data_IF_099993254251
#
_entry.id   IF_099993254251
#
_cell.length_a   1.000
_cell.length_b   1.000
_cell.length_c   1.000
_cell.angle_alpha   90.00
_cell.angle_beta   90.00
_cell.angle_gamma   90.00
#
_symmetry.space_group_name_H-M   'P 1'
#
loop_
_entity.id
_entity.type
_entity.pdbx_description
1 polymer ?
#
# COMPACT_ATOMS: atom_id res chain seq x y z
N UNK A 1 45.97 -3.91 64.74
CA UNK A 1 46.27 -2.61 65.04
C UNK A 1 46.60 -1.74 63.65
N UNK A 2 45.99 -1.12 63.06
CA UNK A 2 46.94 -0.39 61.93
C UNK A 2 47.14 -1.38 60.44
N UNK A 3 46.87 -0.96 59.19
CA UNK A 3 46.37 0.23 58.44
C UNK A 3 47.32 0.36 57.56
N UNK A 4 46.93 -0.12 55.96
CA UNK A 4 46.61 0.87 54.55
C UNK A 4 47.99 1.53 53.86
N UNK A 5 48.24 1.04 52.31
CA UNK A 5 49.06 1.39 51.29
C UNK A 5 49.44 0.19 51.01
N UNK A 6 49.39 0.45 49.43
CA UNK A 6 49.03 1.01 48.47
C UNK A 6 49.66 1.11 46.53
N UNK A 7 49.09 0.53 45.83
CA UNK A 7 49.90 1.03 44.12
C UNK A 7 51.13 0.24 44.20
N UNK A 8 50.89 -0.78 42.78
CA UNK A 8 50.47 -0.84 41.74
C UNK A 8 51.58 -0.89 40.67
N UNK A 9 50.91 -1.91 39.84
CA UNK A 9 50.72 -1.86 38.24
C UNK A 9 50.87 -2.90 37.48
N UNK A 10 49.77 -2.90 36.48
CA UNK A 10 49.71 -2.92 35.24
C UNK A 10 50.00 -5.06 34.59
N UNK A 11 48.67 -5.03 33.91
CA UNK A 11 48.19 -5.42 32.67
C UNK A 11 46.60 -5.67 32.80
N UNK A 12 46.01 -5.01 32.10
CA UNK A 12 45.55 -4.72 30.56
C UNK A 12 45.55 -6.31 30.13
N UNK A 13 43.74 -6.75 29.71
CA UNK A 13 42.91 -7.21 29.20
C UNK A 13 42.07 -7.27 29.02
N UNK A 14 41.33 -5.59 28.53
CA UNK A 14 40.59 -5.38 28.14
C UNK A 14 40.32 -5.75 26.40
N UNK A 15 40.25 -7.38 26.64
CA UNK A 15 39.90 -7.53 24.86
C UNK A 15 38.16 -7.52 25.26
N UNK A 16 37.65 -5.78 24.52
CA UNK A 16 36.61 -5.78 23.59
C UNK A 16 35.60 -6.74 23.32
N UNK A 17 34.47 -6.97 23.90
CA UNK A 17 33.58 -7.44 24.14
C UNK A 17 32.51 -6.34 23.06
N UNK A 18 32.81 -6.31 21.34
CA UNK A 18 32.00 -5.63 20.90
C UNK A 18 30.63 -5.78 21.11
N UNK A 19 29.96 -4.51 21.70
CA UNK A 19 28.87 -4.23 22.24
C UNK A 19 28.07 -4.08 20.62
N UNK A 20 27.96 -4.94 20.00
CA UNK A 20 26.91 -4.29 18.48
C UNK A 20 25.64 -3.92 18.90
N UNK A 21 25.22 -2.80 19.03
CA UNK A 21 24.23 -2.04 19.14
C UNK A 21 22.77 -3.57 19.05
N UNK A 22 22.33 -3.96 19.88
CA UNK A 22 20.83 -4.30 19.39
C UNK A 22 20.60 -3.81 18.49
N UNK A 23 20.00 -3.75 17.46
CA UNK A 23 19.05 -2.97 16.49
C UNK A 23 18.09 -3.43 17.17
N UNK A 24 17.65 -2.07 17.68
CA UNK A 24 16.28 -2.04 18.62
C UNK A 24 14.64 -2.53 17.68
N UNK A 25 14.47 -3.38 18.24
CA UNK A 25 13.17 -4.13 17.40
C UNK A 25 12.43 -3.00 18.29
N UNK A 26 11.49 -2.19 17.34
CA UNK A 26 10.54 -1.44 17.75
C UNK A 26 9.26 -1.84 18.63
N UNK A 27 9.49 -1.70 19.55
CA UNK A 27 7.88 -2.20 20.34
C UNK A 27 6.43 -2.12 19.92
N UNK A 28 5.54 -2.53 19.50
CA UNK A 28 4.41 -2.03 18.87
C UNK A 28 3.67 -1.28 20.27
N UNK A 29 3.83 0.04 19.96
CA UNK A 29 2.57 0.76 21.00
C UNK A 29 1.62 0.31 21.57
N UNK A 30 1.27 0.50 23.06
CA UNK A 30 0.03 0.06 23.09
C UNK A 30 -0.85 0.80 22.80
N UNK A 31 -2.14 0.53 23.11
CA UNK A 31 -3.07 1.60 22.62
C UNK A 31 -4.01 2.47 23.37
N UNK A 32 -3.54 2.46 24.39
CA UNK A 32 -3.79 4.00 25.65
C UNK A 32 -2.54 4.93 24.79
N UNK A 33 -1.39 4.70 24.03
CA UNK A 33 -0.61 5.45 23.76
C UNK A 33 -0.48 5.70 22.14
N UNK A 34 -1.93 5.28 21.19
CA UNK A 34 -2.34 6.01 20.08
C UNK A 34 -3.24 6.81 20.24
N UNK A 35 -2.92 8.14 19.67
CA UNK A 35 -4.46 8.74 19.86
C UNK A 35 -5.52 8.50 18.39
N UNK A 36 -4.80 8.30 17.35
CA UNK A 36 -5.62 7.66 16.63
C UNK A 36 -5.32 6.21 16.05
N UNK A 37 -6.08 5.62 14.80
CA UNK A 37 -5.77 4.36 14.49
C UNK A 37 -4.57 4.31 13.48
N UNK A 38 -4.15 4.09 12.71
CA UNK A 38 -5.16 2.32 12.24
C UNK A 38 -5.00 1.69 13.69
N UNK A 39 -6.51 1.10 14.05
CA UNK A 39 -6.94 0.13 15.25
C UNK A 39 -6.59 -1.29 14.85
N UNK A 40 -6.65 -1.78 15.68
CA UNK A 40 -6.90 -3.39 15.33
C UNK A 40 -8.56 -3.62 15.69
N UNK A 41 -9.20 -4.41 15.24
CA UNK A 41 -10.61 -4.80 15.06
C UNK A 41 -10.85 -4.84 16.78
N UNK A 42 -10.31 -5.14 17.92
CA UNK A 42 -10.89 -5.05 18.80
C UNK A 42 -10.92 -3.67 19.71
N UNK A 43 -10.25 -2.77 19.44
CA UNK A 43 -10.25 -1.24 19.51
C UNK A 43 -10.64 -0.27 18.69
N UNK A 44 -11.05 -0.90 17.82
CA UNK A 44 -11.85 0.54 16.79
C UNK A 44 -13.06 0.81 17.58
N UNK A 45 -13.70 2.44 17.08
CA UNK A 45 -14.51 2.86 17.69
C UNK A 45 -15.76 2.63 16.68
N UNK A 46 -16.98 2.31 17.66
CA UNK A 46 -18.21 1.45 16.82
C UNK A 46 -19.02 2.96 16.22
N UNK A 47 -19.71 3.05 15.46
CA UNK A 47 -20.33 3.66 14.63
C UNK A 47 -19.79 4.95 13.76
N UNK A 48 -18.83 4.32 12.88
CA UNK A 48 -17.85 4.67 11.80
C UNK A 48 -18.34 4.08 10.72
N UNK A 49 -18.91 4.57 9.84
CA UNK A 49 -19.13 3.43 8.42
C UNK A 49 -17.78 3.38 7.70
N UNK A 50 -17.60 2.20 7.51
CA UNK A 50 -16.55 1.34 7.14
C UNK A 50 -16.68 0.44 5.78
N UNK A 51 -16.18 0.60 4.76
CA UNK A 51 -16.01 -0.51 3.78
C UNK A 51 -14.86 -1.92 4.54
N UNK A 52 -15.34 -2.92 4.31
CA UNK A 52 -14.74 -4.17 4.84
C UNK A 52 -14.28 -4.63 3.50
N UNK A 53 -13.15 -4.68 3.78
CA UNK A 53 -12.30 -5.64 2.32
C UNK A 53 -11.71 -6.81 3.48
N UNK A 54 -12.36 -7.24 4.16
CA UNK A 54 -11.27 -8.71 4.86
C UNK A 54 -11.01 -8.16 5.76
N UNK A 55 -9.33 -8.34 5.71
CA UNK A 55 -8.11 -7.90 6.41
C UNK A 55 -8.46 -6.56 7.08
N UNK A 56 -9.02 -5.47 6.18
CA UNK A 56 -8.49 -4.02 5.85
C UNK A 56 -10.19 -3.38 6.43
N UNK A 57 -10.59 -2.63 6.72
CA UNK A 57 -11.85 -1.81 7.14
C UNK A 57 -11.36 -0.09 6.88
N UNK A 58 -11.92 -0.04 6.00
CA UNK A 58 -11.52 1.81 5.58
C UNK A 58 -12.65 3.01 5.36
N UNK A 59 -12.88 3.98 6.45
CA UNK A 59 -13.77 4.87 6.53
C UNK A 59 -14.27 5.12 4.96
N UNK A 60 -15.38 5.07 5.15
CA UNK A 60 -16.18 5.54 3.83
C UNK A 60 -16.43 7.13 3.94
N UNK A 61 -15.59 7.62 3.13
CA UNK A 61 -15.35 9.27 3.07
C UNK A 61 -15.51 9.57 1.59
N UNK A 62 -17.06 10.15 1.09
CA UNK A 62 -17.65 10.43 -0.12
C UNK A 62 -16.82 11.10 -0.86
N UNK A 63 -15.96 12.13 -0.68
CA UNK A 63 -14.79 12.30 -1.44
C UNK A 63 -13.53 11.66 -1.54
N UNK A 64 -13.34 10.65 -0.74
CA UNK A 64 -12.32 9.68 -1.17
C UNK A 64 -12.28 8.68 -2.60
N UNK A 65 -11.84 8.70 -3.29
CA UNK A 65 -12.05 7.36 -4.61
C UNK A 65 -11.13 5.97 -3.93
N UNK A 66 -12.12 4.87 -4.42
CA UNK A 66 -10.92 3.66 -3.40
C UNK A 66 -10.83 3.06 -4.57
N UNK A 67 -9.60 2.55 -4.56
CA UNK A 67 -9.45 1.43 -6.15
C UNK A 67 -8.49 0.64 -5.47
N UNK A 68 -8.28 -0.56 -5.60
CA UNK A 68 -8.06 -1.81 -5.15
C UNK A 68 -7.17 -2.52 -6.31
N UNK A 69 -6.01 -3.18 -5.85
CA UNK A 69 -4.98 -3.77 -6.69
C UNK A 69 -4.99 -4.91 -6.71
N UNK A 70 -5.53 -5.76 -7.66
CA UNK A 70 -5.45 -7.27 -7.23
C UNK A 70 -4.17 -7.75 -8.34
N UNK A 71 -3.56 -9.05 -7.32
CA UNK A 71 -2.38 -10.22 -8.17
C UNK A 71 -3.27 -10.34 -9.68
N UNK A 72 -2.05 -11.08 -10.08
CA UNK A 72 -2.56 -11.97 -11.23
C UNK A 72 -3.30 -13.06 -11.07
N UNK A 73 -2.80 -13.31 -9.86
CA UNK A 73 -3.99 -14.88 -8.98
C UNK A 73 -5.26 -14.49 -9.16
N UNK A 74 -5.72 -12.80 -9.20
CA UNK A 74 -7.11 -12.26 -8.15
C UNK A 74 -7.22 -12.10 -7.19
N UNK A 75 -5.70 -11.98 -6.16
CA UNK A 75 -6.04 -11.65 -4.67
C UNK A 75 -5.58 -10.16 -4.47
N UNK A 76 -5.89 -9.85 -4.01
CA UNK A 76 -6.30 -7.59 -3.65
C UNK A 76 -5.24 -7.75 -2.82
N UNK A 77 -4.21 -7.25 -3.23
CA UNK A 77 -2.94 -7.08 -2.21
C UNK A 77 -3.03 -5.73 -1.66
N UNK A 78 -3.52 -4.30 -2.55
CA UNK A 78 -3.30 -3.06 -1.73
C UNK A 78 -4.56 -2.29 -2.27
N UNK A 79 -5.08 -1.44 -1.48
CA UNK A 79 -5.85 -0.29 -1.64
C UNK A 79 -5.36 0.95 -1.93
N UNK A 80 -5.83 1.57 -3.26
CA UNK A 80 -5.34 3.15 -3.17
C UNK A 80 -6.32 4.08 -2.94
N UNK A 81 -5.98 5.05 -2.00
CA UNK A 81 -7.40 5.82 -1.71
C UNK A 81 -6.63 6.93 -2.74
N UNK A 82 -7.58 8.18 -3.35
CA UNK A 82 -7.11 9.11 -4.22
C UNK A 82 -8.11 10.54 -3.79
N UNK A 83 -7.69 11.48 -3.66
CA UNK A 83 -8.58 12.53 -3.42
C UNK A 83 -7.58 14.00 -4.02
N UNK A 84 -8.54 14.50 -5.37
CA UNK A 84 -7.79 15.24 -6.44
C UNK A 84 -6.30 14.97 -6.65
N UNK A 85 -4.94 15.96 -6.57
CA UNK A 85 -4.26 15.48 -6.72
C UNK A 85 -3.06 14.56 -5.79
N UNK A 86 -3.89 14.07 -4.80
CA UNK A 86 -3.36 13.25 -3.52
C UNK A 86 -3.43 11.35 -3.78
N UNK A 87 -2.46 10.86 -3.68
CA UNK A 87 -2.93 9.33 -2.90
C UNK A 87 -2.37 8.78 -2.34
N UNK A 88 -2.77 7.82 -1.44
CA UNK A 88 -2.65 7.01 -0.39
C UNK A 88 -2.69 5.75 -1.04
N UNK A 89 -1.45 4.92 -1.23
CA UNK A 89 -1.75 3.51 -1.02
C UNK A 89 -1.70 2.61 0.22
N UNK A 90 -1.88 1.72 0.65
CA UNK A 90 -2.39 1.39 1.91
C UNK A 90 -1.58 -0.47 1.52
N UNK A 91 -1.11 -1.03 2.11
CA UNK A 91 -1.02 -2.44 2.11
C UNK A 91 -0.79 -2.95 4.14
N UNK A 92 -1.35 -3.85 3.96
CA UNK A 92 -1.44 -4.43 5.15
C UNK A 92 -0.77 -6.14 5.53
N UNK A 93 0.49 -5.90 6.35
CA UNK A 93 0.88 -7.25 6.38
C UNK A 93 0.97 -7.63 7.81
N UNK A 94 1.04 -9.35 8.14
CA UNK A 94 1.23 -9.95 8.85
C UNK A 94 2.60 -9.94 9.97
N UNK A 95 2.62 -9.42 11.34
CA UNK A 95 3.54 -9.55 12.13
C UNK A 95 3.63 -10.43 12.95
N UNK A 96 4.72 -10.52 13.59
CA UNK A 96 5.02 -11.18 15.06
C UNK A 96 4.23 -10.89 16.22
N UNK A 97 3.97 -11.92 17.39
CA UNK A 97 3.41 -11.40 18.20
C UNK A 97 3.96 -10.06 19.13
N UNK A 98 5.64 -9.85 19.23
CA UNK A 98 6.17 -9.59 19.57
C UNK A 98 6.77 -8.05 19.50
N UNK A 99 6.89 -8.02 18.23
CA UNK A 99 7.59 -6.60 17.57
C UNK A 99 6.94 -6.55 16.45
N UNK A 100 7.07 -4.43 16.54
CA UNK A 100 6.76 -4.05 14.90
C UNK A 100 7.90 -4.55 13.67
N UNK A 101 7.44 -4.58 12.76
CA UNK A 101 8.03 -4.67 11.35
C UNK A 101 8.50 -3.75 10.52
N UNK A 102 8.44 -2.69 10.87
CA UNK A 102 8.59 -1.06 10.27
C UNK A 102 9.70 -1.06 10.15
N UNK A 103 10.74 -1.04 11.13
CA UNK A 103 11.95 -0.36 10.71
C UNK A 103 12.65 -1.70 9.94
N UNK A 104 12.24 -2.87 9.62
CA UNK A 104 12.96 -3.99 9.25
C UNK A 104 12.66 -3.52 7.31
N UNK A 105 11.31 -3.74 7.66
CA UNK A 105 10.48 -3.15 5.79
C UNK A 105 11.16 -2.06 5.59
N UNK A 106 11.11 -0.86 5.89
CA UNK A 106 11.79 0.55 5.98
C UNK A 106 12.90 0.38 5.54
N UNK A 107 13.81 -0.63 6.51
CA UNK A 107 15.47 -0.71 5.24
C UNK A 107 15.25 -0.99 3.85
N UNK A 108 14.57 -2.53 4.04
CA UNK A 108 14.47 -2.76 2.92
C UNK A 108 13.96 -2.27 1.99
N UNK A 109 13.01 -1.36 2.09
CA UNK A 109 12.37 -0.30 0.95
C UNK A 109 13.97 0.87 0.51
N UNK A 110 14.55 1.18 1.85
CA UNK A 110 15.44 1.90 1.31
C UNK A 110 16.49 1.51 0.56
N UNK A 111 16.63 0.40 0.77
CA UNK A 111 17.87 -0.66 0.02
C UNK A 111 17.51 -0.97 -1.02
N UNK A 112 16.46 -1.30 -1.44
CA UNK A 112 15.67 -1.66 -2.94
C UNK A 112 15.31 -0.22 -3.86
N UNK A 113 15.10 1.42 -3.32
CA UNK A 113 15.39 2.31 -3.83
C UNK A 113 16.59 2.62 -3.94
N UNK A 114 17.57 2.35 -2.80
CA UNK A 114 18.75 2.44 -3.56
C UNK A 114 19.49 1.92 -4.56
N UNK A 115 19.57 0.39 -4.58
CA UNK A 115 19.36 -0.21 -5.54
C UNK A 115 19.08 0.14 -7.03
N UNK A 116 17.83 1.12 -7.13
CA UNK A 116 17.47 1.23 -8.38
C UNK A 116 17.83 2.73 -8.58
N UNK A 117 19.00 3.71 -7.77
CA UNK A 117 19.46 4.40 -8.34
C UNK A 117 18.66 5.48 -7.62
N UNK A 118 17.52 5.13 -6.72
CA UNK A 118 17.41 6.69 -5.69
C UNK A 118 17.15 6.62 -4.91
N UNK A 119 17.72 7.92 -4.47
CA UNK A 119 18.05 8.68 -3.10
C UNK A 119 16.71 8.59 -1.83
N UNK A 120 16.98 7.81 -0.96
CA UNK A 120 15.93 7.87 0.24
C UNK A 120 16.39 8.30 1.57
N UNK A 121 15.57 9.28 2.20
CA UNK A 121 16.02 10.07 3.53
C UNK A 121 15.01 9.81 4.32
N UNK A 122 15.49 9.44 5.52
CA UNK A 122 14.59 8.93 6.47
C UNK A 122 13.70 10.53 7.26
N UNK A 123 13.03 10.48 7.79
CA UNK A 123 12.89 11.65 8.75
C UNK A 123 11.74 11.36 9.93
N UNK A 124 11.52 11.98 10.64
CA UNK A 124 10.51 11.90 12.08
C UNK A 124 9.38 12.56 11.56
N UNK A 125 8.09 11.34 11.54
CA UNK A 125 6.76 12.10 11.32
C UNK A 125 6.13 11.29 12.27
N UNK A 126 4.87 11.47 12.33
CA UNK A 126 3.27 11.52 13.27
C UNK A 126 3.48 10.16 13.63
N UNK A 127 3.48 9.01 12.70
CA UNK A 127 3.64 7.72 13.00
C UNK A 127 5.09 7.09 13.41
N UNK A 128 6.11 7.77 13.81
CA UNK A 128 7.52 7.50 13.84
C UNK A 128 8.17 7.68 12.46
N UNK A 129 9.12 6.95 12.29
CA UNK A 129 10.71 7.20 11.40
C UNK A 129 9.65 6.99 10.01
N UNK A 130 9.86 7.68 9.54
CA UNK A 130 9.26 7.46 7.71
C UNK A 130 10.05 7.97 7.22
N UNK A 131 10.01 7.50 5.51
CA UNK A 131 10.72 7.59 4.29
C UNK A 131 10.43 7.96 3.78
N UNK A 132 11.29 9.26 3.00
CA UNK A 132 10.97 10.08 1.84
C UNK A 132 11.64 9.68 0.45
N UNK A 133 10.80 9.34 -0.34
CA UNK A 133 12.13 9.04 -1.75
C UNK A 133 11.55 9.87 -3.42
N UNK A 134 12.21 10.40 -4.17
CA UNK A 134 11.99 10.89 -5.57
C UNK A 134 12.22 9.94 -6.54
N UNK A 135 10.82 9.36 -7.30
CA UNK A 135 11.10 8.60 -8.27
C UNK A 135 11.03 8.85 -9.42
N UNK A 136 11.35 8.57 -10.33
CA UNK A 136 11.33 8.55 -12.26
C UNK A 136 9.79 7.95 -12.19
N UNK A 137 8.66 8.32 -12.58
CA UNK A 137 7.70 7.72 -13.31
C UNK A 137 7.52 8.15 -14.83
N UNK A 138 6.50 7.26 -15.39
CA UNK A 138 6.31 8.08 -16.82
C UNK A 138 5.61 9.13 -16.20
N UNK A 139 5.07 9.80 -15.73
CA UNK A 139 3.89 11.09 -15.51
C UNK A 139 5.36 11.96 -14.98
N UNK A 140 6.66 11.62 -14.81
CA UNK A 140 7.21 12.71 -14.19
C UNK A 140 8.35 12.36 -13.24
N UNK A 141 8.77 13.42 -11.91
CA UNK A 141 9.21 13.18 -10.68
C UNK A 141 8.18 12.82 -10.03
N UNK A 142 7.81 12.14 -9.28
CA UNK A 142 7.07 11.97 -8.14
C UNK A 142 7.92 11.55 -6.87
N UNK A 143 7.33 12.45 -6.07
CA UNK A 143 7.56 12.73 -4.17
C UNK A 143 7.15 11.39 -3.80
N UNK A 144 7.30 10.29 -3.17
CA UNK A 144 6.48 9.31 -2.17
C UNK A 144 6.95 9.57 -0.95
N UNK A 145 6.29 9.26 0.10
CA UNK A 145 6.02 9.27 1.43
C UNK A 145 5.92 8.14 2.31
N UNK A 146 6.72 6.67 2.53
CA UNK A 146 6.48 5.53 3.26
C UNK A 146 6.27 6.02 4.57
N UNK A 147 5.34 5.51 5.16
CA UNK A 147 5.04 5.14 6.83
C UNK A 147 4.71 4.02 7.25
N UNK A 148 5.13 3.45 8.39
CA UNK A 148 4.17 2.04 9.02
C UNK A 148 3.67 2.38 10.16
N UNK A 149 2.47 1.62 10.34
CA UNK A 149 2.21 1.34 11.81
C UNK A 149 2.25 0.15 11.87
N UNK A 150 3.20 0.08 12.96
CA UNK A 150 2.73 -1.27 13.95
C UNK A 150 1.95 -1.60 14.30
N UNK A 151 0.68 -2.80 14.60
CA UNK A 151 -0.34 -2.95 15.67
C UNK A 151 -0.53 -4.79 16.20
N UNK A 152 -1.43 -5.28 16.58
CA UNK A 152 -1.43 -6.74 17.01
C UNK A 152 -1.11 -7.60 16.28
N UNK A 153 0.29 -8.27 15.72
CA UNK A 153 0.26 -9.48 14.63
C UNK A 153 0.02 -8.43 13.24
N UNK A 154 -0.07 -7.47 12.70
CA UNK A 154 -0.01 -6.89 11.75
C UNK A 154 0.73 -5.09 11.54
N UNK A 155 1.07 -4.83 10.94
CA UNK A 155 1.26 -3.62 10.04
C UNK A 155 1.04 -3.37 9.02
N UNK A 156 0.64 -2.08 9.45
CA UNK A 156 0.04 -1.29 7.94
C UNK A 156 0.82 -0.43 7.20
N UNK A 157 1.39 -0.38 5.67
CA UNK A 157 2.33 0.46 5.37
C UNK A 157 1.19 1.41 4.87
N UNK A 158 1.86 2.96 4.73
CA UNK A 158 0.94 3.94 3.24
C UNK A 158 1.69 4.30 2.75
N UNK A 159 2.17 4.75 1.68
CA UNK A 159 2.77 5.63 0.74
C UNK A 159 1.67 6.53 -0.01
N UNK A 160 2.15 7.83 0.51
CA UNK A 160 1.53 8.82 0.01
C UNK A 160 2.11 9.26 -0.99
N UNK A 161 1.78 9.78 -2.43
CA UNK A 161 2.09 9.92 -3.23
C UNK A 161 1.33 11.64 -3.41
N UNK A 162 1.83 12.81 -4.44
CA UNK A 162 1.28 13.72 -4.83
C UNK A 162 1.86 15.02 -3.64
N UNK A 163 0.83 16.50 -3.78
CA UNK A 163 1.83 17.00 -2.51
C UNK A 163 1.55 16.64 -1.18
N UNK A 164 0.57 16.11 -1.02
CA UNK A 164 1.04 15.21 0.59
C UNK A 164 2.44 14.18 0.66
N UNK A 165 3.07 13.89 -0.41
CA UNK A 165 4.07 13.52 0.26
C UNK A 165 5.30 13.98 0.24
N UNK A 166 5.61 15.50 0.06
CA UNK A 166 6.34 16.69 0.35
C UNK A 166 5.85 17.42 1.80
N UNK A 167 4.33 17.36 2.14
CA UNK A 167 3.60 18.72 2.69
C UNK A 167 2.44 17.70 3.87
N UNK A 168 2.82 17.15 4.77
CA UNK A 168 2.04 16.01 5.28
C UNK A 168 0.48 17.00 5.35
N UNK A 169 0.50 18.81 5.90
CA UNK A 169 -0.83 19.12 5.76
C UNK A 169 -1.44 19.00 4.81
N UNK A 170 -1.35 18.83 3.88
CA UNK A 170 -1.80 18.61 2.43
C UNK A 170 -2.44 17.32 2.14
N UNK A 171 -2.36 16.59 3.12
CA UNK A 171 -3.06 15.26 2.89
C UNK A 171 -4.30 15.00 3.09
N UNK A 172 -5.18 16.33 3.78
CA UNK A 172 -6.94 16.49 4.00
C UNK A 172 -7.26 15.09 4.45
N UNK A 173 -8.49 14.39 3.41
CA UNK A 173 -9.17 13.08 4.19
C UNK A 173 -8.53 12.00 3.91
N UNK A 174 -7.15 12.11 3.09
CA UNK A 174 -6.64 10.97 3.82
C UNK A 174 -6.47 10.57 4.89
N UNK A 175 -5.46 11.48 5.67
CA UNK A 175 -5.01 11.04 6.58
C UNK A 175 -6.46 11.07 7.35
N UNK A 176 -7.38 11.62 7.44
CA UNK A 176 -8.40 10.92 8.51
C UNK A 176 -8.84 9.49 8.34
N UNK A 177 -8.82 9.25 6.73
CA UNK A 177 -9.02 7.73 6.50
C UNK A 177 -8.13 7.14 6.93
N UNK A 178 -6.72 7.11 6.69
CA UNK A 178 -5.52 6.37 7.72
C UNK A 178 -5.81 6.32 9.34
N UNK A 179 -6.31 7.48 9.53
CA UNK A 179 -6.54 7.69 11.39
C UNK A 179 -7.69 6.70 11.73
N UNK A 180 -8.53 6.28 10.24
CA UNK A 180 -10.06 5.82 10.83
C UNK A 180 -9.80 4.04 10.50
N UNK A 181 -8.94 4.05 10.07
CA UNK A 181 -8.38 2.62 9.54
C UNK A 181 -8.63 1.40 10.64
N UNK A 182 -9.39 0.20 9.82
CA UNK A 182 -8.85 -0.91 10.98
C UNK A 182 -8.64 -2.30 10.46
N UNK A 183 -7.73 -2.57 11.44
CA UNK A 183 -7.12 -4.02 11.03
C UNK A 183 -8.01 -5.60 11.03
N UNK A 184 -8.03 -6.04 10.44
CA UNK A 184 -9.01 -7.42 11.09
C UNK A 184 -7.77 -9.07 10.19
N UNK A 185 -6.84 -8.92 10.88
CA UNK A 185 -5.90 -10.28 11.17
C UNK A 185 -6.61 -11.18 11.15
N UNK A 186 -7.66 -11.63 11.41
CA UNK A 186 -7.93 -12.93 11.97
C UNK A 186 -7.16 -13.47 12.75
N UNK A 187 -7.41 -14.88 12.85
CA UNK A 187 -7.14 -15.77 13.96
C UNK A 187 -6.28 -16.88 13.58
N UNK A 188 -6.29 -17.05 11.91
CA UNK A 188 -5.12 -18.30 11.71
C UNK A 188 -3.89 -17.86 11.98
N UNK A 189 -3.03 -18.60 11.09
CA UNK A 189 -1.44 -18.50 11.58
C UNK A 189 -0.97 -18.06 10.20
N UNK A 190 -0.39 -16.69 10.16
CA UNK A 190 -0.18 -16.37 8.82
C UNK A 190 1.53 -15.87 8.72
N UNK A 191 2.13 -16.08 7.74
CA UNK A 191 3.39 -16.09 7.81
C UNK A 191 3.62 -14.36 7.97
N UNK A 192 4.76 -14.24 8.70
CA UNK A 192 5.24 -13.43 8.66
C UNK A 192 6.02 -12.37 7.35
N UNK A 193 5.48 -10.87 7.35
CA UNK A 193 5.47 -10.03 6.31
C UNK A 193 4.75 -10.68 4.80
N UNK A 194 3.95 -11.57 4.91
CA UNK A 194 2.86 -11.75 4.08
C UNK A 194 1.53 -10.91 3.92
N UNK A 195 1.46 -10.12 3.01
CA UNK A 195 0.13 -9.54 2.65
C UNK A 195 -0.79 -10.43 3.29
N UNK A 196 -2.12 -9.71 3.92
CA UNK A 196 -3.37 -10.14 4.66
C UNK A 196 -4.01 -10.11 3.28
N UNK A 197 -5.09 -10.91 3.53
CA UNK A 197 -5.83 -11.13 2.34
C UNK A 197 -6.87 -10.40 2.47
N UNK A 198 -6.74 -9.27 1.12
CA UNK A 198 -7.69 -8.65 1.02
C UNK A 198 -9.14 -8.86 -0.17
N UNK A 199 -10.25 -8.90 -0.19
CA UNK A 199 -11.51 -9.12 -0.75
C UNK A 199 -12.22 -7.85 -0.79
N UNK A 200 -12.73 -8.07 -1.98
CA UNK A 200 -13.38 -6.82 -2.54
C UNK A 200 -15.33 -7.53 -2.45
N UNK A 201 -16.20 -5.74 -1.68
CA UNK A 201 -17.25 -6.50 -1.16
C UNK A 201 -17.90 -6.52 -2.18
N UNK A 202 -18.96 -7.38 -1.94
CA UNK A 202 -20.14 -8.10 -2.79
C UNK A 202 -20.68 -7.08 -3.65
N UNK A 203 -21.23 -6.01 -2.66
CA UNK A 203 -21.51 -4.65 -3.05
C UNK A 203 -20.71 -3.81 -4.37
N UNK A 204 -19.71 -4.07 -4.38
CA UNK A 204 -18.62 -3.49 -5.37
C UNK A 204 -18.53 -3.91 -6.74
N UNK A 205 -18.99 -5.35 -6.42
CA UNK A 205 -19.14 -6.30 -7.89
C UNK A 205 -20.34 -6.28 -8.76
N UNK A 206 -21.35 -5.48 -8.23
CA UNK A 206 -22.56 -4.71 -9.14
C UNK A 206 -21.89 -3.41 -9.64
N UNK A 207 -21.40 -2.90 -9.27
CA UNK A 207 -20.97 -1.20 -9.72
C UNK A 207 -19.66 -1.67 -11.16
N UNK A 208 -18.43 -2.67 -10.92
CA UNK A 208 -17.89 -3.29 -11.60
C UNK A 208 -18.33 -4.01 -13.05
N UNK A 209 -20.19 -4.72 -12.80
CA UNK A 209 -20.65 -5.18 -13.60
C UNK A 209 -21.23 -4.11 -14.42
N UNK A 210 -22.22 -3.17 -13.86
CA UNK A 210 -22.32 -1.82 -14.32
C UNK A 210 -20.98 -1.54 -15.46
N UNK A 211 -19.68 -1.39 -15.31
CA UNK A 211 -18.74 -0.65 -15.94
C UNK A 211 -17.93 -1.52 -16.96
N UNK A 212 -18.29 -2.86 -17.07
CA UNK A 212 -17.69 -3.80 -17.89
C UNK A 212 -19.30 -4.42 -19.13
N UNK A 213 -20.62 -4.43 -18.14
CA UNK A 213 -22.01 -4.36 -19.40
C UNK A 213 -22.06 -3.17 -19.69
N UNK A 214 -21.36 -2.07 -20.24
CA UNK A 214 -21.38 -1.22 -21.22
C UNK A 214 -21.59 -2.16 -22.79
N UNK A 215 -23.06 -2.57 -23.45
CA UNK A 215 -22.16 -3.06 -24.52
C UNK A 215 -22.00 -2.70 -25.74
N UNK A 216 -21.20 -3.30 -26.03
CA UNK A 216 -20.22 -3.23 -27.52
C UNK A 216 -21.34 -2.40 -28.40
N UNK A 217 -21.43 -1.66 -28.94
CA UNK A 217 -22.36 -0.87 -29.62
C UNK A 217 -22.61 -1.65 -30.80
N UNK A 218 -24.01 -2.17 -31.04
CA UNK A 218 -24.63 -2.84 -32.10
C UNK A 218 -23.81 -2.61 -33.71
N UNK A 219 -22.83 -3.26 -34.06
CA UNK A 219 -22.67 -2.95 -35.63
C UNK A 219 -24.27 -2.81 -36.11
N UNK A 220 -23.76 -1.24 -36.28
CA UNK A 220 -24.81 -0.43 -37.47
C UNK A 220 -25.30 -1.33 -38.61
N UNK A 221 -25.93 -1.96 -39.65
CA UNK A 221 -26.34 -2.60 -40.31
C UNK A 221 -26.11 -1.33 -41.93
N UNK A 222 -25.06 -1.84 -42.56
CA UNK A 222 -25.11 -1.07 -43.75
C UNK A 222 -25.93 -0.67 -44.59
N UNK A 223 -25.96 0.47 -45.36
CA UNK A 223 -26.72 1.28 -46.05
C UNK A 223 -26.92 0.81 -47.51
N UNK A 224 -28.47 0.66 -47.89
CA UNK A 224 -28.77 0.37 -48.65
C UNK A 224 -28.52 1.12 -50.29
N UNK A 225 -27.87 0.45 -51.01
CA UNK A 225 -27.43 0.58 -52.42
C UNK A 225 -28.89 0.40 -53.41
N UNK A 226 -29.53 1.04 -53.76
CA UNK A 226 -30.26 1.22 -54.32
C UNK A 226 -30.35 2.07 -56.21
N UNK A 227 -30.46 1.48 -56.90
CA UNK A 227 -30.68 1.63 -58.26
C UNK A 227 -29.69 1.37 -59.68
N UNK A 228 -30.05 0.71 -60.55
CA UNK A 228 -30.12 0.92 -61.56
C UNK A 228 -29.18 -0.22 -62.49
N UNK A 229 -30.74 -0.76 -62.87
CA UNK A 229 -30.84 -1.03 -64.13
C UNK A 229 -30.26 -2.97 -64.72
N UNK A 230 -30.92 -3.58 -65.93
CA UNK A 230 -31.07 -4.69 -65.79
C UNK A 230 -29.96 -5.84 -66.98
N UNK A 231 -29.35 -6.92 -66.56
CA UNK A 231 -29.40 -7.76 -67.96
C UNK A 231 -28.29 -7.30 -69.36
N UNK A 232 -27.93 -8.42 -69.65
CA UNK A 232 -28.01 -9.77 -69.69
C UNK A 232 -26.83 -10.49 -70.07
N UNK A 233 -26.83 -12.19 -69.55
CA UNK A 233 -26.03 -13.00 -70.29
C UNK A 233 -25.59 -12.86 -71.14
N UNK A 234 -24.09 -12.98 -71.61
CA UNK A 234 -23.22 -13.86 -72.24
C UNK A 234 -21.98 -14.93 -71.99
N UNK A 235 -22.15 -16.03 -72.86
CA UNK A 235 -21.43 -17.36 -73.39
C UNK A 235 -19.99 -17.02 -73.04
N UNK A 236 -19.18 -18.11 -72.89
CA UNK A 236 -17.81 -18.19 -72.94
C UNK A 236 -17.37 -17.85 -74.47
N UNK A 237 -16.57 -17.58 -75.25
CA UNK A 237 -15.78 -18.05 -76.25
C UNK A 237 -13.93 -17.58 -76.20
N UNK A 238 -13.45 -18.48 -77.14
CA UNK A 238 -11.89 -18.90 -77.23
C UNK A 238 -11.39 -18.18 -77.59
N UNK A 239 -10.01 -17.35 -77.48
CA UNK A 239 -9.22 -17.32 -78.25
C UNK A 239 -8.64 -18.32 -79.77
N UNK A 240 -8.37 -17.99 -80.86
CA UNK A 240 -6.80 -16.94 -81.36
C UNK A 240 -7.32 -15.89 -82.05
N UNK A 241 -5.99 -15.36 -83.05
CA UNK A 241 -4.73 -15.49 -83.73
C UNK A 241 -3.98 -14.12 -83.45
#
# INVERSE_FOLDING_TARGET
MFSRGGSGRHARDDRDRSERPARGSARVPQPDERRYGPYDVSEAPSGVERLDLGSLQIPAIPEVEIRVQANPEGNVQQVVLVNGENALQIGVFAAPRSEGIWDEVREEIRKSLFDEGVAAEETQGEYGVELRARVRTADGLTDLRFLGVDGPRWMVRGVFQGPAATEPSRAGVLVECLHGLVVDRGQEAKPVREPLPLRLPKDATDQVHEQQAEPAPPAAPAPPTNGSGPAPRRRPSPRPR
#
